data_IF_174543554253
#
_entry.id   IF_174543554253
#
_cell.length_a   1.000
_cell.length_b   1.000
_cell.length_c   1.000
_cell.angle_alpha   90.00
_cell.angle_beta   90.00
_cell.angle_gamma   90.00
#
_symmetry.space_group_name_H-M   'P 1'
#
loop_
_entity.id
_entity.type
_entity.pdbx_description
1 polymer ?
#
# COMPACT_ATOMS: atom_id res chain seq x y z
N UNK A 1 25.52 5.71 -6.30
CA UNK A 1 24.15 5.33 -5.60
C UNK A 1 22.91 6.09 -6.03
N UNK A 2 22.00 5.40 -7.31
CA UNK A 2 20.64 6.41 -7.18
C UNK A 2 19.89 6.27 -6.32
N UNK A 3 19.80 7.71 -6.26
CA UNK A 3 18.40 8.25 -4.98
C UNK A 3 17.60 7.70 -6.14
N UNK A 4 16.39 6.48 -5.31
CA UNK A 4 15.37 6.16 -5.69
C UNK A 4 14.91 7.49 -5.03
N UNK A 5 14.20 8.66 -6.05
CA UNK A 5 13.92 9.23 -5.93
C UNK A 5 12.45 9.03 -5.86
N UNK A 6 11.80 8.71 -5.09
CA UNK A 6 10.17 7.80 -4.77
C UNK A 6 9.77 8.89 -3.63
N UNK A 7 8.88 9.63 -4.16
CA UNK A 7 7.65 10.50 -3.49
C UNK A 7 6.72 9.39 -3.17
N UNK A 8 7.09 8.25 -2.11
CA UNK A 8 6.86 6.93 -1.34
C UNK A 8 5.69 7.47 -0.74
N UNK A 9 5.55 8.60 0.11
CA UNK A 9 4.45 8.78 1.02
C UNK A 9 2.90 9.03 -0.21
N UNK A 10 3.23 9.03 -1.59
CA UNK A 10 1.64 9.23 -2.22
C UNK A 10 1.48 7.73 -2.61
N UNK A 11 1.61 6.35 -1.74
CA UNK A 11 1.31 5.32 -2.69
C UNK A 11 0.20 5.12 -1.74
N UNK A 12 0.32 5.31 -0.29
CA UNK A 12 -1.40 5.05 0.42
C UNK A 12 -2.35 5.70 0.03
N UNK A 13 -2.21 7.03 -0.57
CA UNK A 13 -3.21 7.93 -1.01
C UNK A 13 -3.41 7.72 -1.96
N UNK A 14 -2.73 7.09 -3.20
CA UNK A 14 -3.56 7.02 -4.38
C UNK A 14 -4.38 5.42 -3.93
N UNK A 15 -3.73 4.78 -3.17
CA UNK A 15 -4.51 3.58 -2.68
C UNK A 15 -6.16 4.11 -2.33
N UNK A 16 -6.16 4.89 -1.43
CA UNK A 16 -7.63 5.42 -1.09
C UNK A 16 -8.35 6.01 -1.95
N UNK A 17 -7.64 7.19 -2.97
CA UNK A 17 -8.51 7.80 -3.84
C UNK A 17 -8.41 6.72 -4.58
N UNK A 18 -7.99 5.87 -5.51
CA UNK A 18 -8.66 4.84 -6.27
C UNK A 18 -9.57 3.67 -5.20
N UNK A 19 -9.29 3.42 -4.41
CA UNK A 19 -10.57 3.08 -3.55
C UNK A 19 -11.88 3.24 -3.68
N UNK A 20 -11.70 4.85 -3.56
CA UNK A 20 -13.55 6.24 -3.93
C UNK A 20 -13.63 6.05 -4.89
N UNK A 21 -12.60 5.88 -5.61
CA UNK A 21 -13.27 5.82 -7.28
C UNK A 21 -14.11 4.63 -7.84
N UNK A 22 -13.55 3.29 -7.10
CA UNK A 22 -14.07 2.18 -7.42
C UNK A 22 -15.29 2.02 -6.94
N UNK A 23 -15.65 2.40 -5.67
CA UNK A 23 -16.82 2.67 -4.71
C UNK A 23 -18.12 2.87 -5.65
N UNK A 24 -16.96 4.66 -5.93
CA UNK A 24 -18.04 5.19 -6.57
C UNK A 24 -18.63 5.06 -8.03
N UNK A 25 -18.05 4.23 -8.67
CA UNK A 25 -18.58 3.74 -10.51
C UNK A 25 -18.51 2.49 -10.42
N UNK A 26 -17.83 1.75 -9.28
CA UNK A 26 -18.61 0.41 -9.43
C UNK A 26 -17.25 -0.34 -10.57
N UNK A 27 -17.11 -1.38 -9.68
CA UNK A 27 -15.95 -2.64 -10.85
C UNK A 27 -16.88 -3.23 -11.93
N UNK A 28 -18.18 -3.37 -12.27
CA UNK A 28 -18.67 -3.42 -13.30
C UNK A 28 -18.81 -2.91 -14.34
N UNK A 29 -18.30 -1.27 -14.19
CA UNK A 29 -18.06 -0.79 -15.50
C UNK A 29 -16.68 -0.97 -15.65
N UNK A 30 -15.91 -1.91 -15.19
CA UNK A 30 -14.03 -1.40 -15.71
C UNK A 30 -13.61 -2.20 -16.58
N UNK A 31 -12.67 -2.29 -17.20
CA UNK A 31 -12.38 -2.88 -18.55
C UNK A 31 -10.67 -3.16 -18.08
N UNK A 32 -10.69 -4.24 -18.98
CA UNK A 32 -9.29 -4.88 -18.70
C UNK A 32 -7.94 -4.31 -18.57
N UNK A 33 -7.89 -2.99 -19.35
CA UNK A 33 -6.60 -1.90 -18.78
C UNK A 33 -6.36 -1.21 -17.26
N UNK A 34 -7.75 -1.28 -16.45
CA UNK A 34 -8.08 -0.94 -15.26
C UNK A 34 -7.63 -1.99 -14.70
N UNK A 35 -8.23 -3.16 -15.08
CA UNK A 35 -7.57 -4.02 -14.49
C UNK A 35 -5.45 -4.41 -14.31
N UNK A 36 -5.67 -4.54 -15.25
CA UNK A 36 -3.83 -4.36 -15.22
C UNK A 36 -2.93 -3.48 -13.98
N UNK A 37 -3.45 -2.06 -14.70
CA UNK A 37 -3.45 -1.20 -13.68
C UNK A 37 -3.78 -1.30 -12.06
N UNK A 38 -4.79 -1.93 -11.57
CA UNK A 38 -4.80 -2.61 -10.43
C UNK A 38 -4.08 -3.52 -10.32
N UNK A 39 -3.54 -4.62 -11.29
CA UNK A 39 -2.85 -5.75 -10.65
C UNK A 39 -0.99 -5.56 -10.58
N UNK A 40 -0.98 -4.33 -10.98
CA UNK A 40 0.58 -3.19 -11.16
C UNK A 40 0.23 -2.77 -9.85
N UNK A 41 -0.36 -1.78 -9.28
CA UNK A 41 -0.56 -1.24 -7.93
C UNK A 41 -0.69 -1.82 -7.05
N UNK A 42 -1.27 -3.05 -6.88
CA UNK A 42 -1.59 -4.07 -5.94
C UNK A 42 -0.24 -4.42 -5.31
N UNK A 43 0.80 -5.29 -6.59
CA UNK A 43 1.95 -5.72 -6.49
C UNK A 43 2.93 -4.66 -5.67
N UNK A 44 2.84 -3.24 -6.42
CA UNK A 44 3.74 -2.09 -5.85
C UNK A 44 3.78 -2.27 -4.35
N UNK A 45 2.33 -1.85 -3.77
CA UNK A 45 1.99 -1.64 -2.75
C UNK A 45 2.35 -3.33 -1.58
N UNK A 46 2.18 -3.90 -1.99
CA UNK A 46 2.28 -5.21 -1.79
C UNK A 46 4.09 -5.27 -0.98
N UNK A 47 5.06 -4.31 -2.00
CA UNK A 47 6.77 -4.45 -2.41
C UNK A 47 6.50 -3.74 -1.38
N UNK A 48 6.01 -2.20 -1.25
CA UNK A 48 6.54 -1.38 -0.29
C UNK A 48 5.91 -1.33 1.09
N UNK A 49 4.82 -2.06 1.36
CA UNK A 49 4.46 -2.23 2.66
C UNK A 49 5.48 -3.40 3.37
N UNK A 50 5.80 -4.31 2.51
CA UNK A 50 6.92 -5.20 3.12
C UNK A 50 8.69 -4.72 3.33
N UNK A 51 8.58 -3.15 2.40
CA UNK A 51 9.70 -2.43 2.86
C UNK A 51 9.43 -1.54 4.13
N UNK A 52 8.51 -1.20 4.41
CA UNK A 52 7.64 -0.48 5.65
C UNK A 52 8.01 -1.27 6.86
N UNK A 53 7.62 -3.13 6.93
CA UNK A 53 7.80 -3.81 7.58
C UNK A 53 9.38 -3.97 8.21
N UNK A 54 9.98 -4.22 7.01
CA UNK A 54 11.49 -3.78 7.29
C UNK A 54 11.99 -2.55 7.82
N UNK A 55 11.69 -1.77 7.63
CA UNK A 55 12.29 -0.38 8.24
C UNK A 55 11.80 -0.31 9.15
N UNK A 56 10.57 -0.50 10.26
CA UNK A 56 10.16 -0.54 11.55
C UNK A 56 10.74 -1.70 12.43
N UNK A 57 11.16 -2.73 11.65
CA UNK A 57 11.89 -4.01 12.67
C UNK A 57 13.18 -3.50 12.83
N UNK A 58 13.96 -2.25 11.97
CA UNK A 58 15.35 -1.93 12.05
C UNK A 58 15.16 -1.17 13.54
N UNK A 59 14.43 -0.04 12.93
CA UNK A 59 13.76 1.18 14.25
C UNK A 59 13.76 0.61 15.23
N UNK A 60 13.11 -0.50 15.67
CA UNK A 60 12.39 -0.85 17.01
C UNK A 60 13.80 -1.78 17.64
N UNK A 61 14.74 -2.77 16.64
CA UNK A 61 15.89 -2.75 16.94
C UNK A 61 16.79 -1.20 17.67
N UNK A 62 17.24 -0.73 16.89
CA UNK A 62 17.81 0.55 16.85
C UNK A 62 17.37 1.45 18.11
N UNK A 63 16.54 1.76 18.68
CA UNK A 63 15.68 2.18 19.79
C UNK A 63 15.70 1.70 20.99
N UNK A 64 15.64 0.32 21.05
CA UNK A 64 15.91 -0.98 21.86
C UNK A 64 17.89 -0.77 22.06
N UNK A 65 18.36 -0.90 21.23
CA UNK A 65 19.82 -1.13 21.40
C UNK A 65 20.64 0.19 21.76
N UNK A 66 20.03 1.22 21.85
CA UNK A 66 20.24 2.81 22.31
C UNK A 66 19.58 2.77 24.00
N UNK A 67 18.84 1.85 24.26
CA UNK A 67 17.58 2.20 25.57
C UNK A 67 17.24 4.05 25.47
N UNK A 68 16.71 3.72 24.05
CA UNK A 68 15.60 4.83 23.98
C UNK A 68 14.29 4.47 24.02
N UNK A 69 13.46 5.55 23.91
CA UNK A 69 12.15 5.29 23.94
C UNK A 69 11.51 5.18 22.20
N UNK A 70 10.29 5.04 22.06
CA UNK A 70 9.70 4.47 20.82
C UNK A 70 10.25 5.95 19.97
N UNK A 71 11.22 6.20 18.51
CA UNK A 71 10.91 6.90 18.30
C UNK A 71 10.00 7.73 17.29
N UNK A 72 10.16 9.06 16.74
CA UNK A 72 9.29 9.74 15.84
C UNK A 72 8.97 9.13 14.82
N UNK A 73 10.29 8.79 13.89
CA UNK A 73 10.24 7.87 12.41
C UNK A 73 9.67 6.60 12.86
N UNK A 74 9.86 5.79 13.96
CA UNK A 74 8.79 3.99 14.00
C UNK A 74 7.70 4.63 14.34
N UNK A 75 7.28 5.47 14.97
CA UNK A 75 5.43 6.13 15.13
C UNK A 75 5.38 6.58 13.63
N UNK A 76 5.75 7.05 12.63
CA UNK A 76 5.46 7.50 11.86
C UNK A 76 5.31 6.05 10.47
N UNK A 77 6.84 5.14 10.69
CA UNK A 77 6.27 4.31 9.99
C UNK A 77 5.25 3.19 10.33
N UNK A 78 5.17 3.09 11.99
CA UNK A 78 4.08 2.42 12.25
C UNK A 78 2.23 2.84 11.94
N UNK A 79 2.23 3.78 12.15
CA UNK A 79 1.12 4.60 11.31
C UNK A 79 0.65 4.24 9.93
N UNK A 80 2.06 4.73 9.06
CA UNK A 80 2.00 4.65 7.80
C UNK A 80 1.44 2.81 6.88
N UNK A 81 2.14 1.43 7.95
CA UNK A 81 1.83 0.18 8.27
C UNK A 81 0.01 0.32 8.31
N UNK A 82 -0.18 0.92 9.20
CA UNK A 82 -1.91 0.92 9.86
C UNK A 82 -2.40 0.85 8.58
N UNK A 83 -2.18 2.39 7.60
CA UNK A 83 -2.93 2.58 6.43
C UNK A 83 -2.84 1.65 5.17
N UNK A 84 -1.69 0.73 5.25
CA UNK A 84 -1.23 -0.34 4.44
C UNK A 84 -2.29 -1.17 4.39
N UNK A 85 -2.88 -1.87 5.94
CA UNK A 85 -3.38 -3.23 6.27
C UNK A 85 -4.64 -2.46 6.49
N UNK A 86 -5.19 -1.84 6.08
CA UNK A 86 -6.63 -1.12 5.74
C UNK A 86 -7.14 -0.85 4.86
N UNK A 87 -6.13 -0.17 3.63
CA UNK A 87 -6.45 -0.20 2.17
C UNK A 87 -6.39 -1.30 1.62
N UNK A 88 -5.12 -1.72 1.60
CA UNK A 88 -4.26 -2.91 0.55
C UNK A 88 -5.61 -4.00 0.65
N UNK A 89 -6.06 -4.63 1.76
CA UNK A 89 -6.80 -5.82 1.31
C UNK A 89 -8.20 -5.44 0.86
N UNK A 90 -8.97 -3.90 0.70
CA UNK A 90 -10.20 -3.74 -0.07
C UNK A 90 -9.93 -3.69 -1.47
N UNK A 91 -8.63 -3.03 -1.90
CA UNK A 91 -7.81 -3.10 -3.38
C UNK A 91 -7.37 -4.20 -3.61
N UNK A 92 -7.28 -5.37 -3.02
CA UNK A 92 -7.09 -6.29 -3.74
C UNK A 92 -8.15 -7.17 -3.92
N UNK A 93 -9.71 -7.35 -3.09
CA UNK A 93 -10.47 -7.53 -3.28
C UNK A 93 -11.16 -6.60 -4.67
N UNK A 94 -11.41 -5.47 -4.74
CA UNK A 94 -11.42 -5.43 -5.97
C UNK A 94 -10.98 -5.81 -6.93
N UNK A 95 -9.67 -5.73 -7.40
CA UNK A 95 -8.86 -5.99 -8.34
C UNK A 95 -9.71 -7.51 -8.58
N UNK A 96 -9.99 -8.05 -7.34
CA UNK A 96 -9.97 -9.55 -7.86
C UNK A 96 -11.80 -9.97 -8.37
N UNK A 97 -12.78 -8.92 -7.80
CA UNK A 97 -13.82 -8.89 -8.75
C UNK A 97 -13.72 -8.72 -9.62
N UNK A 98 -13.11 -7.61 -10.49
CA UNK A 98 -12.78 -7.08 -11.92
C UNK A 98 -12.15 -8.39 -12.53
N UNK A 99 -11.52 -9.44 -12.15
CA UNK A 99 -11.11 -10.45 -12.80
C UNK A 99 -12.10 -11.31 -12.69
N UNK A 100 -12.85 -11.71 -11.96
CA UNK A 100 -14.44 -12.43 -11.69
C UNK A 100 -15.14 -12.34 -13.57
N UNK A 101 -15.34 -10.55 -13.08
CA UNK A 101 -16.32 -9.77 -14.15
C UNK A 101 -15.70 -10.18 -15.18
N UNK A 102 -14.43 -10.01 -15.65
CA UNK A 102 -14.40 -10.05 -17.13
C UNK A 102 -13.97 -11.33 -17.58
N UNK A 103 -13.37 -12.59 -16.83
CA UNK A 103 -13.46 -13.84 -16.90
C UNK A 103 -15.21 -14.47 -17.16
N UNK A 104 -15.91 -13.91 -17.07
CA UNK A 104 -17.42 -14.39 -17.07
C UNK A 104 -17.72 -14.32 -18.67
#
# INVERSE_FOLDING_TARGET
MKVLNIDKHNEILALKEEIEMIEDYGVNNMNIEELQYLKRMSKECHTYMNCVITIINNLQLRDECNNTGKSKELKYYEEKLELFKEYLPQYDEYKNQLEEVLAA
#
